data_IF_941132140406
#
_entry.id   IF_941132140406
#
_cell.length_a   1.000
_cell.length_b   1.000
_cell.length_c   1.000
_cell.angle_alpha   90.00
_cell.angle_beta   90.00
_cell.angle_gamma   90.00
#
_symmetry.space_group_name_H-M   'P 1'
#
loop_
_entity.id
_entity.type
_entity.pdbx_description
1 polymer ?
#
# COMPACT_ATOMS: atom_id res chain seq x y z
N UNK A 1 4.90 4.35 -10.88
CA UNK A 1 5.84 4.94 -11.84
C UNK A 1 5.34 5.64 -12.68
N UNK A 2 4.09 5.60 -13.42
CA UNK A 2 3.39 6.71 -14.07
C UNK A 2 2.69 7.47 -13.14
N UNK A 3 2.31 7.09 -12.52
CA UNK A 3 2.03 8.90 -11.31
C UNK A 3 3.16 9.94 -10.74
N UNK A 4 4.33 9.02 -10.59
CA UNK A 4 5.36 9.60 -10.23
C UNK A 4 5.80 10.71 -11.32
N UNK A 5 6.03 10.27 -12.83
CA UNK A 5 5.94 10.76 -13.67
C UNK A 5 4.98 11.87 -14.00
N UNK A 6 4.13 11.32 -13.64
CA UNK A 6 2.18 12.69 -13.95
C UNK A 6 2.65 13.75 -12.79
N UNK A 7 3.00 13.54 -11.62
CA UNK A 7 3.07 14.38 -10.92
C UNK A 7 4.17 15.87 -10.89
N UNK A 8 5.59 14.92 -11.61
CA UNK A 8 6.16 16.06 -12.19
C UNK A 8 5.79 16.99 -13.13
N UNK A 9 5.42 15.96 -13.71
CA UNK A 9 4.92 16.73 -15.14
C UNK A 9 3.52 17.44 -15.28
N UNK A 10 2.84 17.13 -14.28
CA UNK A 10 1.21 17.88 -14.53
C UNK A 10 0.79 18.95 -12.97
N UNK A 11 1.83 18.49 -12.06
CA UNK A 11 1.91 19.09 -10.40
C UNK A 11 0.92 18.17 -9.69
N UNK A 12 0.80 17.91 -8.05
CA UNK A 12 0.02 16.82 -7.63
C UNK A 12 -1.46 17.61 -7.30
N UNK A 13 -1.71 19.00 -8.18
CA UNK A 13 -3.64 18.90 -7.97
C UNK A 13 -3.86 18.21 -9.15
N UNK A 14 -3.00 18.14 -10.16
CA UNK A 14 -3.62 18.09 -11.25
C UNK A 14 -3.84 16.21 -11.08
N UNK A 15 -3.00 15.27 -10.68
CA UNK A 15 -2.67 14.05 -10.72
C UNK A 15 -3.56 13.86 -9.44
N UNK A 16 -4.12 14.40 -8.48
CA UNK A 16 -5.04 13.91 -7.57
C UNK A 16 -6.54 14.22 -8.46
N UNK A 17 -6.86 15.13 -9.18
CA UNK A 17 -8.06 15.67 -10.01
C UNK A 17 -7.98 13.71 -11.29
N UNK A 18 -6.77 13.98 -11.64
CA UNK A 18 -6.55 12.91 -12.48
C UNK A 18 -7.05 11.57 -12.33
N UNK A 19 -6.61 10.91 -10.70
CA UNK A 19 -6.74 9.86 -10.32
C UNK A 19 -8.30 9.84 -9.60
N UNK A 20 -9.33 11.24 -9.37
CA UNK A 20 -10.37 11.40 -8.68
C UNK A 20 -11.57 11.02 -10.41
N UNK A 21 -11.29 11.20 -11.42
CA UNK A 21 -11.87 11.21 -12.24
C UNK A 21 -11.44 9.78 -13.19
N UNK A 22 -10.58 9.14 -12.86
CA UNK A 22 -10.38 7.94 -13.58
C UNK A 22 -11.52 6.24 -12.57
N UNK A 23 -11.11 6.96 -11.53
CA UNK A 23 -12.27 6.67 -10.36
C UNK A 23 -13.61 6.59 -10.15
N UNK A 24 -14.02 7.88 -10.77
CA UNK A 24 -15.46 7.79 -11.06
C UNK A 24 -16.00 7.05 -12.62
N UNK A 25 -14.97 7.18 -13.37
CA UNK A 25 -14.51 6.85 -14.94
C UNK A 25 -15.12 5.23 -14.65
N UNK A 26 -14.29 4.56 -13.66
CA UNK A 26 -14.55 3.03 -13.25
C UNK A 26 -15.56 3.10 -13.18
N UNK A 27 -16.65 3.66 -12.02
CA UNK A 27 -17.69 3.43 -11.53
C UNK A 27 -18.83 3.28 -12.86
N UNK A 28 -18.72 4.41 -13.49
CA UNK A 28 -19.55 4.66 -14.44
C UNK A 28 -19.15 3.38 -15.94
N UNK A 29 -17.88 2.97 -15.60
CA UNK A 29 -18.11 1.61 -17.08
C UNK A 29 -18.63 0.18 -16.44
N UNK A 30 -18.78 0.46 -14.94
CA UNK A 30 -19.07 -0.90 -14.08
C UNK A 30 -20.67 -0.46 -14.08
N UNK A 31 -21.45 0.65 -13.89
CA UNK A 31 -22.68 0.78 -13.82
C UNK A 31 -23.52 0.45 -15.65
N UNK A 32 -22.74 0.69 -16.84
CA UNK A 32 -23.02 0.60 -17.94
C UNK A 32 -22.73 -0.67 -18.80
N UNK A 33 -22.34 -1.41 -18.03
CA UNK A 33 -21.13 -2.66 -18.22
C UNK A 33 -22.17 -3.87 -18.84
N UNK A 34 -23.91 -3.47 -19.12
CA UNK A 34 -24.39 -4.59 -19.01
C UNK A 34 -24.69 -5.96 -18.61
N UNK A 35 -23.79 -6.08 -17.94
CA UNK A 35 -24.04 -7.55 -16.50
C UNK A 35 -25.61 -7.05 -15.88
N UNK A 36 -25.97 -8.25 -15.28
CA UNK A 36 -27.58 -8.20 -14.59
C UNK A 36 -27.68 -7.14 -13.25
N UNK A 37 -28.52 -6.39 -12.86
CA UNK A 37 -28.76 -5.45 -12.15
C UNK A 37 -27.72 -5.87 -11.04
N UNK A 38 -28.25 -6.98 -9.97
CA UNK A 38 -27.58 -7.60 -8.73
C UNK A 38 -26.24 -7.59 -8.96
N UNK A 39 -25.67 -8.43 -9.60
CA UNK A 39 -24.07 -8.29 -10.25
C UNK A 39 -23.14 -7.05 -10.10
N UNK A 40 -24.04 -5.56 -10.94
CA UNK A 40 -23.41 -4.59 -10.97
C UNK A 40 -23.42 -3.98 -9.89
N UNK A 41 -24.67 -4.21 -8.85
CA UNK A 41 -24.76 -3.51 -7.79
C UNK A 41 -23.64 -4.22 -6.85
N UNK A 42 -23.59 -5.81 -6.41
CA UNK A 42 -22.72 -6.36 -5.75
C UNK A 42 -20.99 -5.65 -5.74
N UNK A 43 -20.85 -5.22 -7.56
CA UNK A 43 -19.91 -4.86 -7.89
C UNK A 43 -19.13 -3.48 -7.42
N UNK A 44 -19.96 -2.75 -7.32
CA UNK A 44 -20.40 -1.09 -6.95
C UNK A 44 -19.83 -1.34 -5.72
N UNK A 45 -20.97 -1.54 -4.58
CA UNK A 45 -20.55 -1.45 -3.76
C UNK A 45 -19.33 -2.50 -3.42
N UNK A 46 -18.61 -3.66 -3.69
CA UNK A 46 -17.01 -3.38 -3.55
C UNK A 46 -16.25 -2.46 -3.97
N UNK A 47 -16.53 -2.04 -4.74
CA UNK A 47 -15.91 -0.86 -5.62
C UNK A 47 -15.57 0.11 -4.55
N UNK A 48 -16.92 0.81 -4.27
CA UNK A 48 -16.88 2.08 -2.89
C UNK A 48 -16.15 1.29 -2.00
N UNK A 49 -16.18 0.56 -1.32
CA UNK A 49 -15.84 -0.08 0.52
C UNK A 49 -14.03 -0.32 -0.05
N UNK A 50 -13.73 -1.43 -0.82
CA UNK A 50 -12.23 -1.45 -0.94
C UNK A 50 -11.80 0.14 -1.72
N UNK A 51 -11.84 0.92 -2.12
CA UNK A 51 -11.64 2.77 -2.12
C UNK A 51 -11.67 2.95 -1.00
N UNK A 52 -12.46 2.95 -0.18
CA UNK A 52 -12.59 3.39 1.25
C UNK A 52 -11.48 2.93 2.18
N UNK A 53 -11.52 1.25 2.10
CA UNK A 53 -10.16 0.61 2.68
C UNK A 53 -9.13 1.72 2.37
N UNK A 54 -8.55 1.44 0.87
CA UNK A 54 -7.51 2.14 0.22
C UNK A 54 -6.83 3.45 1.31
N UNK A 55 -7.84 4.55 1.09
CA UNK A 55 -7.63 5.79 1.65
C UNK A 55 -7.51 5.76 3.18
N UNK A 56 -8.28 4.81 3.82
CA UNK A 56 -8.22 4.66 5.41
C UNK A 56 -6.69 4.18 5.61
N UNK A 57 -6.49 3.54 5.06
CA UNK A 57 -4.90 2.61 4.58
C UNK A 57 -3.80 3.94 4.62
N UNK A 58 -3.82 4.40 3.59
CA UNK A 58 -2.95 5.29 3.47
C UNK A 58 -2.75 6.31 4.37
N UNK A 59 -3.48 7.04 4.73
CA UNK A 59 -4.10 7.51 6.05
C UNK A 59 -3.25 7.27 7.05
N UNK A 60 -3.36 6.12 7.42
CA UNK A 60 -2.72 5.51 8.29
C UNK A 60 -0.95 5.51 8.08
N UNK A 61 -0.64 5.13 7.38
CA UNK A 61 0.51 4.98 6.99
C UNK A 61 1.14 6.36 6.45
N UNK A 62 0.41 7.31 6.41
CA UNK A 62 1.11 9.00 6.91
C UNK A 62 1.25 9.01 7.49
N UNK A 63 -0.01 8.71 8.64
CA UNK A 63 0.08 8.85 10.36
C UNK A 63 1.36 8.44 11.26
N UNK A 64 1.91 7.15 10.83
CA UNK A 64 2.59 6.14 10.79
C UNK A 64 4.29 6.59 10.65
N UNK A 65 4.74 7.66 10.11
CA UNK A 65 5.69 8.42 9.67
C UNK A 65 6.04 9.67 10.96
N UNK A 66 4.82 9.94 11.86
CA UNK A 66 4.81 10.65 12.78
C UNK A 66 4.52 10.41 14.22
N UNK A 67 4.43 9.10 14.18
CA UNK A 67 3.97 8.02 15.68
C UNK A 67 4.46 7.15 15.56
N UNK A 68 4.70 6.95 17.14
CA UNK A 68 5.24 5.17 17.19
C UNK A 68 4.50 4.33 17.14
N UNK A 69 4.76 3.50 16.04
CA UNK A 69 4.00 2.03 15.09
C UNK A 69 4.16 0.93 16.31
N UNK A 70 3.51 -0.03 16.37
CA UNK A 70 3.42 -1.17 16.57
C UNK A 70 2.98 -1.79 15.73
N UNK A 71 3.17 -3.63 15.28
CA UNK A 71 2.88 -4.38 14.89
C UNK A 71 1.38 -4.67 14.67
N UNK A 72 0.67 -4.70 15.82
CA UNK A 72 -0.62 -4.51 15.38
C UNK A 72 -1.21 -3.51 14.68
N UNK A 73 -0.93 -2.27 14.79
CA UNK A 73 -1.09 -0.99 14.28
C UNK A 73 -1.01 -0.94 12.40
N UNK A 74 0.47 -2.00 11.93
CA UNK A 74 0.69 -2.41 10.88
C UNK A 74 0.00 -3.51 10.38
N UNK A 75 -0.53 -4.48 10.87
CA UNK A 75 -1.49 -5.30 10.13
C UNK A 75 -2.65 -4.70 10.39
N UNK A 76 -3.34 -4.00 10.66
CA UNK A 76 -4.90 -3.13 11.09
C UNK A 76 -4.70 -2.30 9.53
N UNK A 77 -3.64 -1.57 8.97
CA UNK A 77 -3.06 -0.75 7.96
C UNK A 77 -2.93 -2.03 7.47
N UNK A 78 -2.16 -2.65 7.08
CA UNK A 78 -2.02 -3.61 5.68
C UNK A 78 -3.36 -4.47 5.69
N UNK A 79 -4.20 -4.64 6.32
CA UNK A 79 -5.19 -5.41 5.88
C UNK A 79 -6.26 -4.70 5.09
N UNK A 80 -5.94 -3.49 5.31
CA UNK A 80 -6.84 -2.62 4.17
C UNK A 80 -6.29 -2.28 2.92
N UNK A 81 -4.86 -2.45 3.33
CA UNK A 81 -4.37 -1.54 2.33
C UNK A 81 -3.84 -2.88 0.75
N UNK A 82 -3.59 -3.78 1.53
CA UNK A 82 -3.12 -5.41 0.66
C UNK A 82 -3.91 -6.06 0.06
N UNK A 83 -5.32 -5.77 0.84
CA UNK A 83 -6.48 -6.37 0.42
C UNK A 83 -7.33 -6.45 -1.01
N UNK A 84 -7.26 -4.73 -0.61
CA UNK A 84 -8.10 -3.92 -1.57
C UNK A 84 -7.84 -3.73 -2.70
N UNK A 85 -6.81 -3.67 -3.56
CA UNK A 85 -6.83 -3.75 -5.11
C UNK A 85 -7.13 -5.31 -5.60
N UNK A 86 -6.41 -6.30 -5.29
CA UNK A 86 -6.37 -7.77 -5.29
C UNK A 86 -7.75 -8.42 -5.04
N UNK A 87 -8.44 -7.47 -3.93
CA UNK A 87 -9.67 -8.16 -3.93
C UNK A 87 -10.76 -7.63 -5.08
N UNK A 88 -10.87 -6.21 -5.01
CA UNK A 88 -11.72 -5.28 -6.05
C UNK A 88 -11.72 -6.53 -7.27
N UNK A 89 -10.33 -6.40 -7.55
CA UNK A 89 -10.14 -7.20 -8.99
C UNK A 89 -11.00 -8.66 -9.44
N UNK A 90 -10.01 -9.36 -8.31
CA UNK A 90 -10.54 -10.82 -7.79
C UNK A 90 -11.95 -11.19 -7.67
N UNK A 91 -12.62 -10.32 -6.94
CA UNK A 91 -13.99 -10.84 -6.25
C UNK A 91 -14.95 -10.07 -7.92
N UNK A 92 -14.63 -8.98 -8.70
CA UNK A 92 -15.32 -8.74 -9.54
C UNK A 92 -15.25 -9.42 -10.47
N UNK A 93 -14.54 -10.07 -11.00
CA UNK A 93 -14.11 -11.16 -11.85
C UNK A 93 -15.42 -12.64 -11.23
N UNK A 94 -14.73 -12.56 -10.02
CA UNK A 94 -16.06 -13.86 -9.79
C UNK A 94 -17.43 -13.93 -9.83
N UNK A 95 -17.69 -12.32 -8.69
CA UNK A 95 -18.96 -11.93 -9.06
C UNK A 95 -19.73 -12.13 -10.64
N UNK A 96 -19.28 -11.73 -11.56
CA UNK A 96 -19.62 -11.21 -12.79
C UNK A 96 -19.49 -12.40 -13.41
N UNK A 97 -18.80 -13.61 -13.08
CA UNK A 97 -18.80 -15.20 -13.42
C UNK A 97 -19.83 -15.57 -13.23
N UNK A 98 -20.00 -15.51 -12.00
CA UNK A 98 -21.20 -16.26 -11.04
C UNK A 98 -20.77 -17.47 -10.24
N UNK A 99 -19.63 -16.57 -9.36
CA UNK A 99 -19.21 -17.80 -8.46
C UNK A 99 -19.98 -17.41 -7.37
N UNK A 100 -20.35 -18.72 -6.59
CA UNK A 100 -20.83 -18.99 -5.61
C UNK A 100 -20.84 -18.00 -4.48
N UNK A 101 -21.25 -17.94 -3.34
CA UNK A 101 -20.39 -17.54 -1.83
C UNK A 101 -19.40 -17.93 -1.75
N UNK A 102 -19.24 -19.38 -1.26
CA UNK A 102 -18.22 -19.96 -0.89
C UNK A 102 -16.74 -19.78 -1.97
N UNK A 103 -16.81 -19.66 -3.07
CA UNK A 103 -16.11 -19.63 -3.83
C UNK A 103 -15.37 -18.18 -3.65
N UNK A 104 -16.62 -17.32 -3.85
CA UNK A 104 -16.15 -15.64 -3.57
C UNK A 104 -15.46 -15.64 -2.20
N UNK A 105 -15.51 -16.26 -0.99
CA UNK A 105 -14.85 -15.98 0.08
C UNK A 105 -13.49 -17.04 0.14
N UNK A 106 -13.02 -17.71 -0.47
CA UNK A 106 -11.32 -18.73 -0.89
C UNK A 106 -11.12 -17.54 -2.24
N UNK A 107 -11.77 -17.05 -2.72
CA UNK A 107 -11.17 -15.95 -3.76
C UNK A 107 -10.66 -14.31 -2.86
N UNK A 108 -11.09 -14.19 -1.80
CA UNK A 108 -11.25 -13.32 -1.16
C UNK A 108 -9.93 -13.29 -0.56
N UNK A 109 -9.88 -14.62 0.33
CA UNK A 109 -8.69 -15.03 0.92
C UNK A 109 -7.36 -15.29 -0.06
N UNK A 110 -7.12 -15.75 -1.12
CA UNK A 110 -6.52 -15.74 -1.96
C UNK A 110 -6.14 -14.29 -2.43
N UNK A 111 -7.05 -13.20 -2.69
CA UNK A 111 -6.75 -11.78 -2.76
C UNK A 111 -5.96 -11.00 -2.27
N UNK A 112 -6.10 -11.53 -0.23
CA UNK A 112 -5.65 -10.73 0.51
C UNK A 112 -3.90 -10.85 0.91
N UNK A 113 -4.10 -12.82 0.52
CA UNK A 113 -2.56 -12.92 0.76
C UNK A 113 -1.52 -12.85 -0.50
N UNK A 114 -1.96 -12.57 -1.71
CA UNK A 114 -1.61 -12.00 -2.70
C UNK A 114 -0.89 -10.65 -2.63
N UNK A 115 -1.76 -9.94 -1.54
CA UNK A 115 -2.03 -8.30 -1.41
C UNK A 115 -0.73 -8.09 -0.63
N UNK A 116 -0.77 -8.84 0.55
CA UNK A 116 0.46 -8.84 1.49
C UNK A 116 1.34 -9.02 1.27
N UNK A 117 1.98 -10.29 0.61
CA UNK A 117 2.98 -10.91 -0.63
C UNK A 117 3.48 -9.22 -1.39
N UNK A 118 2.45 -8.88 -1.71
CA UNK A 118 3.15 -7.64 -2.82
C UNK A 118 3.38 -6.58 -2.06
N UNK A 119 2.79 -6.05 -1.06
CA UNK A 119 2.89 -4.92 0.02
C UNK A 119 4.29 -4.82 0.26
N UNK A 120 4.55 -6.23 0.85
CA UNK A 120 6.18 -6.57 2.19
C UNK A 120 7.12 -6.73 1.04
N UNK A 121 6.55 -7.24 0.01
CA UNK A 121 7.49 -7.14 -1.30
C UNK A 121 8.36 -5.86 -2.03
N UNK A 122 7.44 -5.40 -2.35
CA UNK A 122 7.18 -3.21 -2.73
C UNK A 122 8.42 -3.01 -1.35
N UNK A 123 7.74 -2.30 -0.18
CA UNK A 123 8.57 -2.37 1.10
C UNK A 123 9.73 -3.07 1.24
N UNK A 124 10.22 -4.08 0.87
CA UNK A 124 11.66 -5.28 0.68
C UNK A 124 12.67 -4.35 -0.11
N UNK A 125 12.11 -3.88 -1.89
CA UNK A 125 12.36 -3.47 -2.85
C UNK A 125 12.72 -2.12 -2.48
N UNK A 126 11.52 -1.35 -2.12
CA UNK A 126 12.41 0.65 -1.51
C UNK A 126 13.24 0.66 -0.93
N UNK A 127 13.32 -0.59 -0.04
CA UNK A 127 14.79 -0.32 1.17
C UNK A 127 15.84 -0.92 0.56
N UNK A 128 16.25 -1.90 0.04
CA UNK A 128 17.37 -2.49 -0.04
C UNK A 128 17.69 -3.13 -1.63
N UNK A 129 16.69 -2.82 -2.77
CA UNK A 129 16.80 -2.59 -3.84
C UNK A 129 18.08 -1.43 -4.41
N UNK A 130 19.24 -1.53 -5.43
CA UNK A 130 19.43 -0.89 -5.95
C UNK A 130 18.73 0.63 -6.72
N UNK A 131 19.58 1.68 -7.38
CA UNK A 131 18.79 2.71 -7.93
C UNK A 131 18.55 2.27 -9.26
N UNK A 132 19.85 0.97 -10.27
CA UNK A 132 19.93 0.65 -11.13
C UNK A 132 18.16 -0.51 -11.30
N UNK A 133 18.07 -1.74 -10.41
CA UNK A 133 16.95 -2.66 -10.64
C UNK A 133 15.80 -1.30 -10.21
N UNK A 134 15.63 -0.86 -9.03
CA UNK A 134 14.58 -0.67 -8.55
C UNK A 134 13.75 1.08 -9.80
N UNK A 135 14.92 1.73 -10.10
CA UNK A 135 14.92 3.05 -10.74
C UNK A 135 13.98 4.39 -10.17
N UNK A 136 14.96 3.88 -8.52
CA UNK A 136 14.32 4.74 -7.42
C UNK A 136 15.61 5.23 -6.98
N UNK A 137 15.80 6.22 -6.14
CA UNK A 137 17.02 6.00 -4.84
C UNK A 137 16.86 4.79 -4.21
N UNK A 138 18.08 4.37 -3.78
CA UNK A 138 17.88 3.27 -2.80
C UNK A 138 17.16 3.69 -1.27
N UNK A 139 16.97 3.16 -0.52
CA UNK A 139 16.31 3.91 1.10
C UNK A 139 15.62 4.55 0.77
N UNK A 140 14.91 5.19 -0.22
CA UNK A 140 13.75 6.21 -0.14
C UNK A 140 13.04 6.24 0.73
N UNK A 141 12.12 4.81 1.20
CA UNK A 141 11.25 4.82 2.47
C UNK A 141 11.83 4.79 3.60
N UNK A 142 13.11 4.87 3.80
CA UNK A 142 14.13 5.11 4.82
C UNK A 142 13.88 6.61 5.35
N UNK A 143 14.71 7.20 3.88
CA UNK A 143 14.86 8.96 4.13
C UNK A 143 13.54 9.53 4.49
N UNK A 144 12.42 9.23 4.10
CA UNK A 144 11.15 10.00 4.53
C UNK A 144 10.77 9.63 5.36
N UNK A 145 10.94 8.63 6.29
CA UNK A 145 10.83 8.07 7.62
C UNK A 145 9.50 7.24 7.71
N UNK A 146 9.11 6.28 6.30
CA UNK A 146 8.31 5.07 6.58
C UNK A 146 8.74 3.90 7.53
N UNK A 147 7.65 3.51 7.97
CA UNK A 147 7.99 2.15 8.98
C UNK A 147 7.37 0.83 8.02
N UNK A 148 7.47 0.88 7.23
CA UNK A 148 7.41 -0.72 7.11
C UNK A 148 7.67 -1.79 7.65
N UNK A 149 7.19 -2.99 7.73
CA UNK A 149 6.81 -3.90 8.38
C UNK A 149 8.44 -5.00 8.90
N UNK A 150 9.98 -4.86 8.36
CA UNK A 150 10.38 -5.10 8.38
C UNK A 150 11.65 -3.65 9.46
N UNK A 151 11.05 -2.85 9.00
CA UNK A 151 11.55 -1.41 10.42
C UNK A 151 10.95 -1.71 11.83
N UNK A 152 9.23 -2.32 11.11
CA UNK A 152 8.60 -2.22 13.02
C UNK A 152 9.81 -3.45 13.72
N UNK A 153 9.63 -4.76 13.10
CA UNK A 153 10.11 -5.51 13.64
C UNK A 153 11.75 -5.39 14.19
N UNK A 154 12.61 -4.88 13.38
CA UNK A 154 13.62 -4.50 13.75
C UNK A 154 14.13 -3.13 14.92
N UNK A 155 12.59 -2.72 15.17
CA UNK A 155 12.14 -1.65 16.13
C UNK A 155 12.03 -2.67 17.77
N UNK A 156 11.35 -3.49 17.46
CA UNK A 156 10.88 -4.77 18.41
C UNK A 156 12.21 -5.46 19.33
N UNK A 157 12.94 -5.66 18.19
CA UNK A 157 14.28 -6.80 18.27
C UNK A 157 15.44 -5.96 18.94
N UNK A 158 15.45 -4.65 18.87
CA UNK A 158 16.52 -3.90 19.49
C UNK A 158 16.37 -3.53 19.87
N UNK A 159 17.51 -3.48 21.55
CA UNK A 159 17.71 -2.63 22.76
C UNK A 159 18.66 -1.99 23.18
N UNK A 160 18.61 -1.14 24.37
CA UNK A 160 19.37 -0.51 24.83
C UNK A 160 20.04 0.85 23.59
N UNK A 161 21.05 0.24 23.54
CA UNK A 161 22.12 1.55 22.96
C UNK A 161 21.66 1.63 20.89
N UNK A 162 21.55 0.73 20.40
CA UNK A 162 21.48 0.13 19.24
C UNK A 162 19.96 0.75 19.44
N UNK A 163 18.89 0.35 19.83
CA UNK A 163 17.33 1.11 19.33
C UNK A 163 17.43 2.28 19.45
N UNK A 164 18.19 2.94 20.81
CA UNK A 164 18.15 4.31 20.70
C UNK A 164 18.98 4.80 19.40
N UNK A 165 19.74 4.82 19.01
CA UNK A 165 20.65 4.97 17.74
C UNK A 165 19.52 4.79 16.26
N UNK A 166 18.90 3.61 16.05
CA UNK A 166 18.32 3.01 15.41
C UNK A 166 16.97 4.29 15.40
N UNK A 167 16.58 4.16 16.34
CA UNK A 167 15.13 4.87 16.06
C UNK A 167 15.59 6.81 16.23
N UNK A 168 16.78 6.91 16.49
CA UNK A 168 17.29 8.59 16.12
C UNK A 168 17.31 8.71 14.23
N UNK A 169 17.85 8.07 13.95
CA UNK A 169 18.30 8.06 12.72
C UNK A 169 17.46 7.88 11.71
N UNK A 170 16.29 7.17 12.15
CA UNK A 170 14.94 6.61 11.58
C UNK A 170 14.03 8.38 11.49
N UNK A 171 14.08 8.82 12.62
CA UNK A 171 13.60 10.02 13.13
C UNK A 171 14.24 11.20 12.41
N UNK A 172 15.24 10.98 11.92
CA UNK A 172 16.44 12.45 11.52
C UNK A 172 15.94 12.40 9.96
N UNK A 173 15.35 13.66 9.63
CA UNK A 173 15.43 14.77 8.50
C UNK A 173 16.54 14.50 7.82
N UNK A 174 16.59 13.93 6.14
CA UNK A 174 17.54 13.94 5.55
C UNK A 174 18.75 13.01 6.46
N UNK A 175 19.00 11.93 6.39
CA UNK A 175 19.88 11.03 6.73
C UNK A 175 20.76 10.96 6.03
N UNK A 176 22.63 10.78 5.88
CA UNK A 176 23.23 10.76 5.34
C UNK A 176 22.70 8.67 4.38
N UNK A 177 23.60 8.92 3.28
CA UNK A 177 23.82 7.43 2.43
C UNK A 177 24.55 6.42 3.15
N UNK A 178 25.59 7.16 4.42
CA UNK A 178 26.08 6.34 5.63
C UNK A 178 25.26 5.19 6.58
N UNK A 179 24.55 6.47 6.80
CA UNK A 179 22.96 6.64 7.88
C UNK A 179 21.77 5.61 7.51
N UNK A 180 21.89 5.83 6.33
CA UNK A 180 20.43 4.97 5.41
C UNK A 180 21.46 3.10 5.41
N UNK A 181 22.41 3.12 4.72
CA UNK A 181 24.03 1.63 4.75
C UNK A 181 23.36 1.19 6.15
N UNK A 182 23.82 2.43 7.63
CA UNK A 182 23.74 1.44 8.91
C UNK A 182 22.49 1.19 8.92
N UNK A 183 21.37 1.48 8.98
CA UNK A 183 19.95 1.50 9.08
C UNK A 183 19.88 0.03 8.07
N UNK A 184 19.67 -0.03 6.94
CA UNK A 184 20.15 -0.92 6.11
C UNK A 184 20.66 -2.40 7.16
N UNK A 185 21.68 -2.19 7.74
CA UNK A 185 22.47 -3.68 8.13
C UNK A 185 21.54 -3.64 9.50
N UNK A 186 20.30 -3.45 10.14
CA UNK A 186 19.89 -3.86 11.45
C UNK A 186 18.85 -4.91 11.13
#
# INVERSE_FOLDING_TARGET
>A
HLLFNYDRRFGNVTTIFAGNILYTNSLSVISQSGFEKEKIEMVMNLFINEYKNVNESQTLDLLFEFEDTSLDDWNIMASKRAASLFNCTIQTGAILAGASPNECEILKKVATNIGFSFDITDDIIGTFASELEYGRPSGGDIKIGKKPLHIIYTLELLKGKEFKEFKTLLEKKNPTKDEIQWIKTK
#
